data_IF_442678789317
#
_entry.id   IF_442678789317
#
_cell.length_a   1.000
_cell.length_b   1.000
_cell.length_c   1.000
_cell.angle_alpha   90.00
_cell.angle_beta   90.00
_cell.angle_gamma   90.00
#
_symmetry.space_group_name_H-M   'P 1'
#
loop_
_entity.id
_entity.type
_entity.pdbx_description
1 polymer ?
#
# COMPACT_ATOMS: atom_id res chain seq x y z
N UNK A 1 0.31 9.06 -9.77
CA UNK A 1 -0.72 9.57 -10.02
C UNK A 1 -1.00 10.67 -9.26
N UNK A 2 -1.27 10.93 -8.11
CA UNK A 2 -1.27 12.24 -7.21
C UNK A 2 -0.30 13.14 -7.94
N UNK A 3 0.45 13.21 -8.06
CA UNK A 3 1.34 14.31 -8.52
C UNK A 3 0.86 14.86 -9.73
N UNK A 4 0.46 13.86 -10.76
CA UNK A 4 -0.02 13.99 -12.47
C UNK A 4 -1.22 14.66 -11.95
N UNK A 5 -2.13 14.11 -11.34
CA UNK A 5 -3.53 14.94 -10.54
C UNK A 5 -3.56 16.58 -10.25
N UNK A 6 -2.31 16.60 -10.09
CA UNK A 6 -1.84 18.11 -9.28
C UNK A 6 -1.48 19.06 -10.55
N UNK A 7 -0.79 18.20 -11.50
CA UNK A 7 -0.25 19.07 -12.50
C UNK A 7 -0.94 19.33 -13.24
N UNK A 8 -2.12 18.29 -14.12
CA UNK A 8 -3.61 18.60 -14.82
C UNK A 8 -4.17 19.57 -13.76
N UNK A 9 -4.48 19.65 -12.90
CA UNK A 9 -5.81 20.42 -12.17
C UNK A 9 -6.64 18.98 -12.06
N UNK A 10 -6.49 18.12 -12.06
CA UNK A 10 -7.97 16.92 -11.93
C UNK A 10 -8.30 16.47 -13.18
N UNK A 11 -7.90 17.30 -14.50
CA UNK A 11 -8.59 16.84 -15.64
C UNK A 11 -7.58 15.99 -16.19
N UNK A 12 -8.56 14.76 -16.09
CA UNK A 12 -8.45 13.50 -16.87
C UNK A 12 -7.50 13.28 -17.95
N UNK A 13 -8.27 14.04 -18.83
CA UNK A 13 -7.09 14.52 -20.55
C UNK A 13 -6.08 14.89 -20.46
N UNK A 14 -5.34 15.77 -19.66
CA UNK A 14 -4.41 16.66 -19.81
C UNK A 14 -3.44 15.19 -18.47
N UNK A 15 -4.43 14.58 -17.50
CA UNK A 15 -3.42 13.27 -17.02
C UNK A 15 -3.32 12.39 -18.27
N UNK A 16 -4.18 11.89 -18.91
CA UNK A 16 -3.94 10.73 -20.20
C UNK A 16 -2.37 11.70 -20.70
N UNK A 17 -2.37 12.74 -21.24
CA UNK A 17 -1.48 13.00 -22.01
C UNK A 17 0.08 13.22 -21.34
N UNK A 18 0.00 13.50 -20.16
CA UNK A 18 1.12 13.34 -19.01
C UNK A 18 1.94 12.39 -19.21
N UNK A 19 0.58 11.07 -19.02
CA UNK A 19 0.99 9.55 -18.29
C UNK A 19 1.68 9.19 -20.03
N UNK A 20 0.96 9.57 -21.25
CA UNK A 20 1.93 9.00 -22.47
C UNK A 20 2.94 9.46 -22.94
N UNK A 21 2.90 10.82 -22.78
CA UNK A 21 4.35 11.72 -22.57
C UNK A 21 5.69 11.27 -22.29
N UNK A 22 5.07 10.73 -20.43
CA UNK A 22 6.38 10.45 -19.44
C UNK A 22 6.90 8.48 -20.25
N UNK A 23 5.68 7.65 -20.51
CA UNK A 23 6.30 6.23 -21.09
C UNK A 23 7.02 6.40 -22.54
N UNK A 24 6.36 7.70 -23.12
CA UNK A 24 6.78 7.46 -24.76
C UNK A 24 8.17 8.13 -24.61
N UNK A 25 8.75 9.22 -23.87
CA UNK A 25 9.85 9.42 -23.66
C UNK A 25 11.05 8.51 -22.73
N UNK A 26 10.63 7.73 -22.25
CA UNK A 26 11.45 6.96 -21.51
C UNK A 26 11.14 5.53 -21.43
N UNK A 27 10.20 4.54 -22.04
CA UNK A 27 9.94 3.35 -22.05
C UNK A 27 9.09 2.60 -21.11
N UNK A 28 8.76 3.60 -20.33
CA UNK A 28 8.55 3.02 -18.37
C UNK A 28 7.86 4.53 -17.94
N UNK A 29 7.15 4.07 -17.04
CA UNK A 29 6.32 5.14 -16.13
C UNK A 29 6.78 5.35 -14.59
N UNK A 30 7.20 6.49 -14.25
CA UNK A 30 7.42 7.03 -13.37
C UNK A 30 7.43 8.79 -12.55
N UNK A 31 6.82 8.81 -11.48
CA UNK A 31 7.11 9.89 -10.86
C UNK A 31 8.13 10.71 -11.22
N UNK A 32 7.97 12.07 -11.42
CA UNK A 32 9.37 12.68 -11.76
C UNK A 32 9.93 13.47 -10.17
N UNK A 33 8.72 13.36 -9.16
CA UNK A 33 9.18 13.85 -7.94
C UNK A 33 9.55 12.53 -6.87
N UNK A 34 8.91 11.31 -7.53
CA UNK A 34 9.40 10.85 -5.79
C UNK A 34 10.46 9.54 -6.37
N UNK A 35 10.45 9.48 -7.84
CA UNK A 35 10.86 8.10 -8.72
C UNK A 35 10.03 7.16 -8.51
N UNK A 36 8.75 7.12 -7.73
CA UNK A 36 8.22 6.00 -7.96
C UNK A 36 7.05 5.77 -9.04
N UNK A 37 6.88 4.70 -9.83
CA UNK A 37 5.68 4.02 -10.78
C UNK A 37 4.71 4.04 -10.35
N UNK A 38 4.44 3.18 -9.43
CA UNK A 38 3.01 2.37 -8.80
C UNK A 38 3.29 0.98 -9.03
N UNK A 39 2.38 0.65 -9.37
CA UNK A 39 2.10 -1.17 -10.19
C UNK A 39 1.27 -1.36 -11.38
N UNK A 40 1.17 -2.44 -11.60
CA UNK A 40 0.43 -3.16 -12.85
C UNK A 40 -0.03 -3.78 -12.32
N UNK A 41 -1.59 -4.47 -13.26
CA UNK A 41 -2.50 -5.33 -12.77
C UNK A 41 -2.61 -4.98 -14.81
N UNK A 42 -1.86 -7.36 -15.40
CA UNK A 42 -2.78 -7.22 -16.81
C UNK A 42 -2.72 -8.52 -16.95
N UNK A 43 -3.44 -9.04 -18.31
CA UNK A 43 -3.16 -10.64 -18.37
C UNK A 43 -1.56 -11.02 -18.98
N UNK A 44 -0.98 -12.03 -18.70
CA UNK A 44 -0.03 -12.71 -19.42
C UNK A 44 -0.04 -12.85 -20.87
N UNK A 45 0.55 -12.02 -21.87
CA UNK A 45 0.58 -12.60 -23.61
C UNK A 45 1.35 -13.17 -23.99
N UNK A 46 2.56 -13.62 -23.05
CA UNK A 46 3.39 -14.52 -23.35
C UNK A 46 4.67 -14.74 -22.53
N UNK A 47 5.20 -15.95 -22.29
CA UNK A 47 6.18 -16.08 -22.05
C UNK A 47 7.67 -16.13 -22.64
N UNK A 48 8.72 -15.63 -22.05
CA UNK A 48 10.06 -15.99 -23.12
C UNK A 48 10.73 -17.03 -22.67
N UNK A 49 11.11 -17.88 -23.93
CA UNK A 49 11.16 -19.27 -24.00
C UNK A 49 12.21 -19.64 -22.85
N UNK A 50 13.20 -18.83 -22.55
CA UNK A 50 14.51 -19.04 -21.33
C UNK A 50 13.63 -19.15 -20.11
N UNK A 51 12.29 -18.91 -19.92
CA UNK A 51 11.37 -18.92 -18.76
C UNK A 51 10.36 -20.36 -18.79
N UNK A 52 9.83 -20.60 -19.68
CA UNK A 52 8.97 -20.73 -20.19
C UNK A 52 9.26 -22.28 -19.46
N UNK A 53 8.40 -23.15 -18.64
CA UNK A 53 8.23 -24.21 -17.79
C UNK A 53 9.21 -23.86 -16.36
N UNK A 54 9.57 -22.96 -16.38
CA UNK A 54 10.46 -22.75 -15.17
C UNK A 54 9.13 -21.02 -14.17
N UNK A 55 8.04 -21.42 -14.01
CA UNK A 55 7.27 -20.75 -14.10
C UNK A 55 5.96 -21.26 -14.60
N UNK A 56 5.21 -21.16 -12.95
CA UNK A 56 3.76 -21.53 -12.40
C UNK A 56 2.48 -20.74 -13.47
N UNK A 57 3.10 -19.77 -13.70
CA UNK A 57 2.28 -18.69 -14.58
C UNK A 57 2.05 -18.94 -15.98
N UNK A 58 1.00 -18.89 -16.61
CA UNK A 58 0.80 -19.56 -17.82
C UNK A 58 -0.31 -17.85 -18.44
N UNK A 59 0.02 -18.40 -19.66
CA UNK A 59 -0.28 -17.12 -21.05
C UNK A 59 -1.99 -17.27 -20.41
N UNK A 60 -2.32 -16.03 -20.43
CA UNK A 60 -3.88 -16.00 -20.33
C UNK A 60 -4.40 -15.65 -18.97
N UNK A 61 -2.92 -16.13 -18.00
CA UNK A 61 -3.29 -15.61 -16.86
C UNK A 61 -3.49 -13.81 -15.85
N UNK A 62 -4.35 -13.64 -15.20
CA UNK A 62 -4.19 -12.25 -14.71
C UNK A 62 -3.18 -12.39 -13.49
N UNK A 63 -2.11 -11.27 -13.43
CA UNK A 63 -1.40 -11.42 -12.57
C UNK A 63 -1.08 -9.83 -11.96
N UNK A 64 -1.01 -9.70 -10.95
CA UNK A 64 -0.44 -8.09 -10.61
C UNK A 64 1.16 -8.17 -10.58
N UNK A 65 1.77 -7.16 -10.32
CA UNK A 65 2.88 -6.95 -10.25
C UNK A 65 3.82 -6.11 -8.84
N UNK A 66 4.45 -6.20 -8.21
CA UNK A 66 5.06 -5.58 -6.98
C UNK A 66 6.40 -5.00 -6.94
N UNK A 67 6.79 -5.13 -8.70
CA UNK A 67 7.78 -4.17 -9.67
C UNK A 67 7.17 -2.94 -9.88
N UNK A 68 7.52 -2.03 -9.02
CA UNK A 68 7.40 -0.69 -9.72
C UNK A 68 7.42 -0.39 -10.89
N UNK A 69 6.55 0.16 -11.74
CA UNK A 69 6.16 1.06 -13.35
C UNK A 69 7.78 1.65 -13.77
N UNK A 70 8.69 2.11 -12.49
CA UNK A 70 9.69 2.82 -12.88
C UNK A 70 10.97 2.02 -13.23
N UNK A 71 10.71 0.53 -13.04
CA UNK A 71 11.75 -0.20 -13.41
C UNK A 71 10.92 -1.51 -14.04
N UNK A 72 9.80 -1.36 -14.93
CA UNK A 72 8.84 -2.01 -15.91
C UNK A 72 9.18 -1.13 -17.24
N UNK A 73 9.74 -1.76 -18.27
CA UNK A 73 9.42 -1.80 -19.99
C UNK A 73 8.28 -1.99 -19.92
N UNK A 74 7.21 -0.01 -20.58
CA UNK A 74 5.77 -0.04 -20.55
C UNK A 74 5.90 0.62 -21.62
N UNK A 75 4.96 -0.14 -22.70
CA UNK A 75 4.81 0.99 -24.23
C UNK A 75 2.82 1.51 -23.73
N UNK A 76 2.39 2.03 -23.79
CA UNK A 76 1.02 2.46 -23.74
C UNK A 76 0.70 2.76 -25.37
N UNK A 77 -0.45 1.94 -25.81
CA UNK A 77 -1.01 2.31 -27.21
C UNK A 77 -2.04 3.69 -26.78
N UNK A 78 -2.88 3.35 -25.68
CA UNK A 78 -3.54 4.22 -25.46
C UNK A 78 -4.61 4.28 -23.72
N UNK A 79 -4.93 5.46 -23.38
CA UNK A 79 -5.48 5.25 -22.21
C UNK A 79 -7.03 5.20 -22.31
N UNK A 80 -7.28 4.51 -21.65
CA UNK A 80 -9.27 4.38 -22.12
C UNK A 80 -9.67 5.30 -20.70
N UNK A 81 -9.58 5.24 -19.78
CA UNK A 81 -10.45 5.67 -18.40
C UNK A 81 -9.46 5.87 -17.18
N UNK A 82 -9.54 7.03 -16.84
CA UNK A 82 -8.76 7.29 -15.42
C UNK A 82 -9.76 7.64 -14.51
N UNK A 83 -9.50 6.85 -13.50
CA UNK A 83 -10.88 6.91 -12.11
C UNK A 83 -10.22 7.46 -11.26
N UNK A 84 -10.71 8.97 -11.14
CA UNK A 84 -9.84 9.81 -10.10
C UNK A 84 -10.19 9.72 -8.33
N UNK A 85 -10.99 8.80 -8.47
CA UNK A 85 -12.05 8.34 -7.04
C UNK A 85 -10.85 6.60 -6.20
N UNK A 86 -10.25 6.22 -7.68
CA UNK A 86 -9.63 4.89 -6.79
C UNK A 86 -8.23 5.12 -7.09
N UNK A 87 -7.55 6.62 -8.25
CA UNK A 87 -6.47 6.42 -8.39
C UNK A 87 -5.95 5.54 -9.41
N UNK A 88 -6.37 5.17 -10.39
CA UNK A 88 -6.48 4.27 -11.31
C UNK A 88 -6.30 4.59 -12.81
N UNK A 89 -5.75 4.12 -13.62
CA UNK A 89 -5.58 4.15 -14.85
C UNK A 89 -5.85 2.74 -15.70
N UNK A 90 -7.21 2.09 -16.61
CA UNK A 90 -7.27 1.53 -17.59
C UNK A 90 -6.76 2.09 -19.15
N UNK A 91 -5.71 0.98 -19.13
CA UNK A 91 -4.51 1.46 -20.58
C UNK A 91 -4.72 -0.04 -21.46
N UNK A 92 -4.70 0.54 -23.06
CA UNK A 92 -4.26 -0.59 -23.30
C UNK A 92 -2.44 -0.33 -23.57
N UNK A 93 -1.81 -1.46 -23.00
CA UNK A 93 -0.50 -1.55 -23.23
C UNK A 93 -0.05 -2.54 -22.81
N UNK A 94 1.52 -2.93 -23.10
CA UNK A 94 2.20 -4.08 -23.33
C UNK A 94 3.61 -3.48 -22.18
N UNK A 95 3.55 -4.60 -20.97
CA UNK A 95 4.92 -4.40 -20.10
C UNK A 95 6.05 -5.71 -20.06
N UNK A 96 6.77 -5.42 -19.86
CA UNK A 96 7.94 -6.61 -19.66
C UNK A 96 8.32 -6.65 -18.15
N UNK A 97 7.66 -8.18 -17.87
CA UNK A 97 8.37 -8.20 -16.56
C UNK A 97 9.51 -9.83 -16.53
N UNK A 98 10.20 -8.88 -16.37
CA UNK A 98 11.80 -9.96 -16.20
C UNK A 98 11.49 -10.82 -15.00
N UNK A 99 12.45 -12.11 -15.01
CA UNK A 99 12.29 -13.31 -14.53
C UNK A 99 12.50 -13.20 -12.89
N UNK A 100 13.10 -12.34 -12.23
CA UNK A 100 13.44 -11.91 -11.15
C UNK A 100 12.20 -10.79 -10.30
N UNK A 101 11.08 -10.36 -11.25
CA UNK A 101 10.32 -9.48 -11.12
C UNK A 101 8.79 -10.44 -9.84
N UNK A 102 8.97 -9.45 -8.93
CA UNK A 102 7.79 -10.57 -8.06
C UNK A 102 6.79 -9.85 -8.60
N UNK A 103 5.09 -11.23 -9.15
CA UNK A 103 4.05 -10.84 -9.37
C UNK A 103 2.95 -11.95 -8.30
N UNK A 104 1.71 -11.65 -8.26
CA UNK A 104 0.69 -12.59 -8.27
C UNK A 104 -0.32 -12.95 -9.25
N UNK A 105 -0.54 -14.02 -8.91
CA UNK A 105 -1.66 -14.71 -9.81
C UNK A 105 -2.48 -14.65 -9.44
N UNK A 106 -3.98 -13.92 -9.95
CA UNK A 106 -4.66 -13.62 -9.09
C UNK A 106 -5.70 -14.11 -9.18
N UNK A 107 -6.80 -14.77 -8.04
CA UNK A 107 -7.88 -15.25 -7.99
C UNK A 107 -9.25 -15.08 -9.09
N UNK A 108 -9.85 -15.77 -10.10
CA UNK A 108 -10.92 -15.66 -10.61
C UNK A 108 -11.74 -14.04 -10.34
N UNK A 109 -12.34 -14.55 -9.18
CA UNK A 109 -13.10 -13.73 -8.56
C UNK A 109 -12.57 -12.28 -7.94
N UNK A 110 -11.36 -12.19 -8.21
CA UNK A 110 -10.69 -10.77 -7.34
C UNK A 110 -11.00 -9.64 -8.31
N UNK A 111 -12.12 -8.60 -8.37
CA UNK A 111 -11.30 -7.48 -8.85
C UNK A 111 -10.65 -6.65 -9.86
N UNK A 112 -10.45 -6.16 -10.13
CA UNK A 112 -9.24 -5.13 -10.76
C UNK A 112 -9.10 -4.18 -10.05
N UNK A 113 -10.36 -3.36 -9.18
CA UNK A 113 -10.03 -2.63 -8.25
C UNK A 113 -9.20 -2.75 -6.87
N UNK A 114 -9.68 -3.84 -6.55
CA UNK A 114 -9.84 -4.50 -5.10
C UNK A 114 -7.94 -4.81 -5.50
N UNK A 115 -8.15 -5.89 -5.90
CA UNK A 115 -6.43 -6.26 -6.47
C UNK A 115 -5.57 -5.01 -6.56
N UNK A 116 -5.75 -3.90 -7.23
CA UNK A 116 -5.06 -3.06 -7.32
C UNK A 116 -4.27 -2.33 -5.99
N UNK A 117 -5.94 -1.96 -4.98
CA UNK A 117 -5.98 -1.51 -3.69
C UNK A 117 -4.80 -2.04 -2.86
N UNK A 118 -4.78 -3.49 -2.83
CA UNK A 118 -4.51 -4.37 -1.70
C UNK A 118 -3.14 -4.39 -2.11
N UNK A 119 -2.98 -5.08 -2.64
CA UNK A 119 -1.59 -5.17 -3.67
C UNK A 119 -0.48 -4.39 -3.44
N UNK A 120 -0.94 -3.29 -4.11
CA UNK A 120 -0.32 -1.95 -3.58
C UNK A 120 0.62 -1.57 -2.12
N UNK A 121 -0.17 -2.15 -1.57
CA UNK A 121 0.41 -1.90 -0.08
C UNK A 121 0.32 -3.32 0.80
N UNK A 122 0.82 -4.43 -0.23
CA UNK A 122 0.41 -5.82 0.55
C UNK A 122 1.87 -5.98 1.35
N UNK A 123 3.04 -5.08 1.03
CA UNK A 123 4.43 -5.52 1.65
C UNK A 123 4.19 -4.81 3.47
N UNK A 124 3.45 -3.90 3.47
CA UNK A 124 2.97 -3.77 4.81
C UNK A 124 2.41 -4.94 5.57
N UNK A 125 1.51 -5.27 5.84
CA UNK A 125 0.82 -6.65 6.56
C UNK A 125 1.90 -7.44 6.42
N UNK A 126 2.86 -7.64 4.98
CA UNK A 126 3.32 -8.84 5.09
C UNK A 126 4.55 -8.66 6.17
N UNK A 127 5.50 -7.56 6.48
CA UNK A 127 6.02 -7.20 7.61
C UNK A 127 5.45 -7.25 8.84
N UNK A 128 4.27 -6.68 9.28
CA UNK A 128 3.72 -6.79 10.38
C UNK A 128 3.46 -8.69 11.09
N UNK A 129 3.12 -9.37 9.58
CA UNK A 129 3.49 -10.75 10.13
C UNK A 129 4.55 -11.42 10.78
N UNK A 130 5.58 -10.91 10.07
CA UNK A 130 6.94 -11.30 10.31
C UNK A 130 7.86 -10.35 11.85
N UNK A 131 7.04 -9.27 11.94
CA UNK A 131 7.65 -8.90 13.46
C UNK A 131 6.45 -8.95 14.51
N UNK A 132 5.42 -9.26 14.23
CA UNK A 132 4.22 -9.49 15.46
C UNK A 132 4.71 -10.70 16.07
N UNK A 133 4.59 -10.49 17.40
CA UNK A 133 4.90 -12.45 17.82
C UNK A 133 3.18 -12.17 19.20
N UNK A 134 2.70 -13.30 19.45
CA UNK A 134 1.64 -13.83 20.02
C UNK A 134 2.10 -13.12 21.25
N UNK A 135 0.88 -12.70 22.29
CA UNK A 135 1.15 -11.69 23.92
C UNK A 135 1.66 -10.30 23.33
N UNK A 136 1.92 -9.98 22.00
CA UNK A 136 2.76 -8.34 22.07
C UNK A 136 1.97 -7.20 21.88
N UNK A 137 1.84 -5.85 22.09
CA UNK A 137 1.02 -4.95 22.56
C UNK A 137 1.95 -4.31 21.06
N UNK A 138 0.81 -3.97 20.00
CA UNK A 138 1.61 -3.38 18.93
C UNK A 138 0.42 -2.02 18.38
N UNK A 139 1.12 -0.94 18.03
CA UNK A 139 1.16 0.47 18.13
C UNK A 139 0.83 0.44 16.11
N UNK A 140 -0.07 0.76 16.05
CA UNK A 140 -0.65 1.44 14.74
C UNK A 140 -0.73 2.54 13.73
N UNK A 141 -0.16 3.27 13.62
CA UNK A 141 -0.10 5.13 13.12
C UNK A 141 -0.45 5.09 11.97
N UNK A 142 -1.76 5.96 11.91
CA UNK A 142 -2.35 5.77 10.62
C UNK A 142 -3.38 4.69 10.28
N UNK A 143 -3.67 4.07 11.18
CA UNK A 143 -4.42 2.56 11.40
C UNK A 143 -5.68 2.99 10.40
N UNK A 144 -6.69 4.04 10.49
CA UNK A 144 -7.70 4.28 9.81
C UNK A 144 -7.25 3.88 8.01
N UNK A 145 -6.27 4.07 7.34
CA UNK A 145 -5.68 4.12 6.36
C UNK A 145 -5.59 2.82 5.41
N UNK A 146 -5.55 2.41 4.07
CA UNK A 146 -5.27 0.98 3.39
C UNK A 146 -4.26 0.29 4.52
N UNK A 147 -3.07 0.85 4.41
CA UNK A 147 -2.19 0.33 4.74
C UNK A 147 -2.12 -0.05 6.66
N UNK A 148 -2.66 0.92 7.24
CA UNK A 148 -2.78 0.59 8.68
C UNK A 148 -3.60 -0.20 8.88
N UNK A 149 -5.20 -0.38 8.02
CA UNK A 149 -6.12 -1.54 8.10
C UNK A 149 -5.43 -2.61 8.06
N UNK A 150 -5.14 -3.05 6.70
CA UNK A 150 -4.21 -4.16 6.34
C UNK A 150 -3.25 -4.59 8.09
N UNK A 151 -2.58 -3.44 8.08
CA UNK A 151 -1.74 -4.20 9.17
C UNK A 151 -2.10 -4.45 10.57
N UNK A 152 -3.29 -3.25 11.19
CA UNK A 152 -3.89 -3.92 12.34
C UNK A 152 -4.27 -5.39 12.47
N UNK A 153 -4.90 -6.04 10.81
CA UNK A 153 -5.57 -6.88 10.77
C UNK A 153 -4.76 -8.11 11.05
N UNK A 154 -3.15 -8.03 10.32
CA UNK A 154 -2.47 -8.94 10.68
C UNK A 154 -1.82 -9.07 11.97
N UNK A 155 -1.97 -7.37 12.80
CA UNK A 155 -0.96 -7.41 13.84
C UNK A 155 -2.20 -8.13 14.71
N UNK A 156 -3.59 -8.04 14.80
CA UNK A 156 -4.41 -8.63 15.54
C UNK A 156 -4.52 -10.88 15.83
N UNK A 157 -4.15 -11.06 14.57
CA UNK A 157 -4.12 -12.51 14.31
C UNK A 157 -2.87 -12.89 14.91
N UNK A 158 -1.73 -12.12 14.33
CA UNK A 158 -0.41 -12.52 14.97
C UNK A 158 -0.08 -12.28 16.81
N UNK A 159 -1.03 -11.18 17.69
CA UNK A 159 -0.45 -11.03 18.75
C UNK A 159 -1.63 -11.86 19.33
N UNK A 160 -2.22 -12.19 18.92
CA UNK A 160 -3.50 -14.05 19.39
C UNK A 160 -4.31 -12.70 20.90
N UNK A 161 -5.12 -13.88 21.02
CA UNK A 161 -5.99 -13.36 22.33
C UNK A 161 -5.39 -12.47 23.42
N UNK A 162 -4.36 -13.15 23.58
CA UNK A 162 -3.45 -12.29 24.78
C UNK A 162 -3.38 -10.88 24.45
N UNK A 163 -2.64 -10.48 23.24
CA UNK A 163 -1.67 -9.40 22.58
C UNK A 163 -2.50 -8.20 22.36
N UNK A 164 -2.55 -7.24 22.29
CA UNK A 164 -2.97 -6.20 22.26
C UNK A 164 -2.82 -5.08 20.72
N UNK A 165 -3.49 -4.86 19.92
CA UNK A 165 -3.52 -3.78 18.96
C UNK A 165 -4.24 -2.11 18.74
N UNK A 166 -3.42 -1.60 19.11
CA UNK A 166 -3.98 0.24 18.96
C UNK A 166 -3.56 0.84 18.02
N UNK A 167 -5.11 1.39 17.20
CA UNK A 167 -4.88 2.02 16.00
C UNK A 167 -4.83 3.66 16.31
N UNK A 168 -3.74 4.09 15.88
CA UNK A 168 -3.93 5.71 15.55
C UNK A 168 -4.45 6.18 14.44
N UNK A 169 -5.27 7.11 14.90
CA UNK A 169 -5.50 8.32 13.63
C UNK A 169 -5.69 9.78 14.00
N UNK A 170 -5.53 10.37 12.98
CA UNK A 170 -5.55 11.79 12.85
C UNK A 170 -6.83 12.51 13.38
N UNK A 171 -8.02 11.69 12.47
CA UNK A 171 -9.13 12.43 12.15
C UNK A 171 -10.41 11.18 12.71
N UNK A 172 -11.49 12.30 13.38
CA UNK A 172 -12.72 10.77 13.57
C UNK A 172 -13.05 10.15 12.36
N UNK A 173 -12.94 10.66 10.91
CA UNK A 173 -13.09 9.43 10.29
C UNK A 173 -12.14 8.11 10.21
N UNK A 174 -10.97 8.79 10.46
CA UNK A 174 -9.88 7.92 10.69
C UNK A 174 -10.39 6.93 11.76
N UNK A 175 -10.99 7.05 12.78
CA UNK A 175 -10.92 6.96 14.01
C UNK A 175 -12.01 5.83 13.98
N UNK A 176 -13.14 6.36 13.13
CA UNK A 176 -14.71 5.61 12.66
C UNK A 176 -14.48 4.57 12.01
N UNK A 177 -13.29 4.30 10.91
CA UNK A 177 -12.89 3.26 9.93
C UNK A 177 -12.34 2.74 11.15
N UNK A 178 -11.84 2.32 11.92
CA UNK A 178 -11.35 1.86 12.82
C UNK A 178 -11.62 1.30 14.42
N UNK A 179 -13.00 1.74 14.37
CA UNK A 179 -14.15 0.82 15.16
C UNK A 179 -15.19 0.46 14.43
N UNK A 180 -15.52 0.61 12.93
CA UNK A 180 -15.99 -0.27 12.20
C UNK A 180 -15.18 -1.65 11.69
N UNK A 181 -14.15 -1.32 11.39
CA UNK A 181 -13.29 -2.65 11.34
C UNK A 181 -13.02 -4.00 12.54
N UNK A 182 -13.07 -3.20 13.47
CA UNK A 182 -13.02 -3.99 14.54
C UNK A 182 -11.53 -4.48 14.88
N UNK A 183 -10.39 -4.24 14.36
CA UNK A 183 -8.92 -5.07 14.87
C UNK A 183 -8.31 -4.58 15.75
N UNK A 184 -8.94 -3.33 16.09
CA UNK A 184 -8.36 -2.33 17.37
C UNK A 184 -8.63 -2.75 18.21
N UNK A 185 -8.24 -2.96 19.58
CA UNK A 185 -8.40 -2.96 21.19
C UNK A 185 -8.72 -1.89 21.78
N UNK A 186 -7.53 -0.68 21.23
CA UNK A 186 -7.77 0.47 21.66
C UNK A 186 -7.76 1.11 20.48
N UNK A 187 -8.40 2.76 20.51
CA UNK A 187 -8.39 3.96 19.19
C UNK A 187 -7.56 4.68 19.80
N UNK A 188 -6.75 5.10 19.13
CA UNK A 188 -6.23 6.96 19.23
C UNK A 188 -6.33 7.68 18.85
N UNK A 189 -6.77 9.09 18.99
CA UNK A 189 -6.74 10.05 18.50
C UNK A 189 -5.61 11.07 18.68
N UNK A 190 -4.80 11.14 17.62
CA UNK A 190 -3.94 11.96 17.74
C UNK A 190 -3.35 12.48 16.54
N UNK A 191 -2.74 13.45 16.73
CA UNK A 191 -1.83 14.25 15.67
C UNK A 191 -0.32 13.28 15.66
N UNK A 192 -0.06 12.62 14.70
CA UNK A 192 1.18 12.30 14.75
C UNK A 192 2.74 12.65 14.32
N UNK A 193 2.44 13.78 14.29
CA UNK A 193 3.58 14.99 14.22
C UNK A 193 3.90 15.26 15.55
N UNK A 194 3.30 15.06 16.76
CA UNK A 194 2.91 15.58 18.31
C UNK A 194 3.80 14.22 19.32
N UNK A 195 4.98 13.82 19.51
CA UNK A 195 5.29 11.96 19.55
C UNK A 195 5.22 12.22 21.08
N UNK A 196 5.49 13.29 22.05
CA UNK A 196 4.95 13.28 23.72
C UNK A 196 3.58 12.94 23.64
N UNK A 197 2.40 13.42 22.36
CA UNK A 197 1.57 13.04 22.88
C UNK A 197 0.64 12.06 22.65
N UNK A 198 1.66 11.47 21.61
CA UNK A 198 1.27 9.77 21.14
C UNK A 198 1.60 9.32 22.24
N UNK A 199 2.91 9.06 22.98
CA UNK A 199 3.42 7.91 23.81
C UNK A 199 3.00 8.52 24.81
N UNK A 200 2.15 9.66 25.96
CA UNK A 200 1.13 9.27 26.43
C UNK A 200 -0.38 8.95 26.62
N UNK A 201 -0.29 9.11 25.43
CA UNK A 201 -1.75 8.23 24.96
C UNK A 201 -1.64 6.79 24.61
N UNK A 202 -0.69 6.53 24.12
CA UNK A 202 0.08 4.87 24.56
C UNK A 202 0.24 4.37 25.58
N UNK A 203 1.00 5.03 26.92
CA UNK A 203 1.13 4.92 28.10
C UNK A 203 -0.14 4.57 28.98
N UNK A 204 -1.12 5.75 28.71
CA UNK A 204 -2.90 5.33 29.40
C UNK A 204 -3.50 4.24 28.86
N UNK A 205 -3.64 4.03 27.72
CA UNK A 205 -4.12 2.38 27.41
C UNK A 205 -3.80 1.53 27.36
N UNK A 206 -1.63 1.42 28.13
CA UNK A 206 -1.19 0.10 27.85
C UNK A 206 -0.91 0.26 29.44
N UNK A 207 -1.58 0.52 30.40
CA UNK A 207 -0.94 1.20 32.26
C UNK A 207 0.73 1.62 31.79
N UNK A 208 1.27 1.99 31.30
CA UNK A 208 2.74 2.57 31.28
C UNK A 208 3.35 1.71 30.47
N UNK A 209 3.27 0.45 30.13
CA UNK A 209 3.95 -0.57 29.51
C UNK A 209 4.52 -0.22 28.43
N UNK A 210 3.68 0.52 27.72
CA UNK A 210 4.25 1.18 26.19
C UNK A 210 4.03 0.02 25.09
N UNK A 211 4.52 0.06 23.80
CA UNK A 211 3.94 -0.97 22.41
C UNK A 211 5.05 -1.75 22.48
N UNK A 212 4.88 -3.22 22.08
CA UNK A 212 5.90 -4.02 21.66
C UNK A 212 6.80 -3.91 20.87
N UNK A 213 5.67 -3.61 19.60
CA UNK A 213 5.91 -3.22 18.09
C UNK A 213 5.44 -2.03 18.04
N UNK A 214 5.79 -1.05 16.58
CA UNK A 214 5.12 0.01 16.80
C UNK A 214 5.19 -0.04 14.48
N UNK A 215 4.60 0.31 13.96
CA UNK A 215 4.30 0.16 12.41
C UNK A 215 3.88 1.35 12.00
N UNK A 216 4.44 2.49 11.33
CA UNK A 216 4.28 3.73 10.74
C UNK A 216 3.57 3.44 9.49
N UNK A 217 2.18 3.83 9.29
CA UNK A 217 1.77 3.91 8.29
C UNK A 217 1.18 5.23 7.46
N UNK A 218 2.00 6.42 7.91
CA UNK A 218 1.72 7.91 8.06
C UNK A 218 3.39 8.00 6.61
N UNK A 219 2.19 8.64 5.66
CA UNK A 219 3.55 9.40 4.91
C UNK A 219 3.39 10.80 5.06
N UNK A 220 3.65 11.26 6.69
CA UNK A 220 3.78 12.27 6.85
C UNK A 220 4.99 12.68 7.42
N UNK A 221 6.66 13.65 6.61
CA UNK A 221 7.22 14.00 7.62
C UNK A 221 7.55 14.34 9.33
N UNK A 222 7.93 14.27 10.05
CA UNK A 222 8.06 14.44 11.77
C UNK A 222 7.42 13.30 12.27
N UNK A 223 6.86 12.68 11.51
CA UNK A 223 6.33 11.02 12.23
C UNK A 223 6.56 10.10 12.76
N UNK A 224 8.12 10.14 12.41
CA UNK A 224 9.16 9.19 12.57
C UNK A 224 9.26 9.25 14.22
N UNK A 225 9.44 9.88 15.19
CA UNK A 225 9.63 9.90 16.68
C UNK A 225 8.34 9.48 17.16
N UNK A 226 7.53 9.60 16.51
CA UNK A 226 5.87 9.06 17.17
C UNK A 226 5.94 7.48 17.42
N UNK A 227 7.13 7.11 16.26
CA UNK A 227 7.27 5.31 15.93
C UNK A 227 8.04 4.78 16.91
N UNK A 228 9.21 6.08 17.44
CA UNK A 228 10.34 5.40 18.61
C UNK A 228 9.66 5.66 19.88
N UNK A 229 9.45 6.61 20.42
CA UNK A 229 9.22 7.02 21.54
C UNK A 229 8.10 6.28 22.84
N UNK A 230 6.73 5.73 22.12
CA UNK A 230 5.89 4.82 22.79
C UNK A 230 6.49 3.48 22.59
N UNK A 231 7.34 3.48 21.99
CA UNK A 231 8.05 1.42 21.72
C UNK A 231 9.01 1.14 23.31
N UNK A 232 9.27 0.60 23.65
CA UNK A 232 9.92 -0.30 24.44
C UNK A 232 11.00 -0.36 23.62
#
# INVERSE_FOLDING_TARGET
>A
FTQIKKEAKGDPQAMAGIMLDIVAKRGKHHNPVTGSGGMLMGKVAAIGPRFAGKTPVKVGDRIATLVSLSLTPLKIDKINKIHLDREQAEVDAQAILFSSGIYAVLPPDMSPSLALAVLDVAGAPAQTAHLVRPGQTVLVIGGGGKSGMLCMYEAKKRAGVTGKVIGLGSSEGSCERMRQMGFADAIIRADATDPLKVMQAVAEVTDGKLADVTINCVNVPGTEMASIMPTK
#
